data_IF_249417819128
#
_entry.id   IF_249417819128
#
_cell.length_a   1.000
_cell.length_b   1.000
_cell.length_c   1.000
_cell.angle_alpha   90.00
_cell.angle_beta   90.00
_cell.angle_gamma   90.00
#
_symmetry.space_group_name_H-M   'P 1'
#
loop_
_entity.id
_entity.type
_entity.pdbx_description
1 polymer ?
#
# COMPACT_ATOMS: atom_id res chain seq x y z
N UNK A 1 -22.77 19.49 31.64
CA UNK A 1 -21.36 19.31 32.07
C UNK A 1 -20.94 17.96 31.64
N UNK A 2 -19.84 17.69 30.94
CA UNK A 2 -19.62 16.57 30.12
C UNK A 2 -19.36 16.72 28.69
N UNK A 3 -19.11 16.36 27.63
CA UNK A 3 -17.66 16.06 27.39
C UNK A 3 -16.96 17.06 26.27
N UNK A 4 -15.47 16.94 25.91
CA UNK A 4 -14.78 17.74 25.23
C UNK A 4 -14.70 15.79 24.19
N UNK A 5 -14.81 15.97 23.63
CA UNK A 5 -13.90 15.35 22.48
C UNK A 5 -13.65 16.11 21.08
N UNK A 6 -12.35 16.07 20.12
CA UNK A 6 -12.28 16.65 19.10
C UNK A 6 -12.21 15.34 17.72
N UNK A 7 -13.07 15.88 17.09
CA UNK A 7 -13.08 14.49 16.15
C UNK A 7 -14.24 14.88 14.75
N UNK A 8 -14.48 16.20 13.70
CA UNK A 8 -15.05 16.18 12.58
C UNK A 8 -14.68 17.10 11.67
N UNK A 9 -13.60 18.14 11.98
CA UNK A 9 -14.07 18.82 10.97
C UNK A 9 -12.56 19.40 9.72
N UNK A 10 -11.91 18.03 9.79
CA UNK A 10 -10.80 17.72 8.99
C UNK A 10 -11.63 17.59 7.52
N UNK A 11 -12.11 16.22 7.09
CA UNK A 11 -12.51 15.53 5.92
C UNK A 11 -13.33 16.86 5.03
N UNK A 12 -14.20 17.55 5.56
CA UNK A 12 -14.78 18.15 4.94
C UNK A 12 -14.31 19.52 4.10
N UNK A 13 -13.17 19.68 4.81
CA UNK A 13 -12.34 21.06 3.80
C UNK A 13 -11.51 20.08 2.93
N UNK A 14 -10.97 18.86 3.14
CA UNK A 14 -10.57 18.05 1.96
C UNK A 14 -11.41 17.48 0.56
N UNK A 15 -12.40 17.45 0.94
CA UNK A 15 -13.73 16.90 0.53
C UNK A 15 -13.79 18.40 -0.47
N UNK A 16 -13.87 18.86 -0.15
CA UNK A 16 -14.28 20.19 -0.76
C UNK A 16 -13.14 21.18 -1.50
N UNK A 17 -12.21 21.04 -1.49
CA UNK A 17 -11.14 21.01 -2.01
C UNK A 17 -10.83 20.25 -3.48
N UNK A 18 -11.24 18.41 -3.07
CA UNK A 18 -11.08 17.87 -4.39
C UNK A 18 -12.28 17.74 -5.41
N UNK A 19 -13.65 18.54 -5.12
CA UNK A 19 -14.70 18.79 -5.61
C UNK A 19 -14.11 19.89 -6.65
N UNK A 20 -13.58 21.03 -6.00
CA UNK A 20 -13.30 22.49 -6.73
C UNK A 20 -12.51 22.56 -7.65
N UNK A 21 -11.63 21.27 -7.56
CA UNK A 21 -10.47 20.99 -8.46
C UNK A 21 -11.22 20.16 -9.72
N UNK A 22 -11.63 18.86 -9.23
CA UNK A 22 -12.62 18.43 -10.37
C UNK A 22 -12.99 19.08 -11.32
N UNK A 23 -13.88 20.65 -10.81
CA UNK A 23 -14.38 21.63 -12.10
C UNK A 23 -13.55 22.27 -12.94
N UNK A 24 -12.65 22.34 -11.86
CA UNK A 24 -11.22 23.15 -12.81
C UNK A 24 -10.97 22.27 -13.90
N UNK A 25 -11.05 20.81 -13.72
CA UNK A 25 -10.39 20.14 -14.62
C UNK A 25 -11.24 20.01 -16.03
N UNK A 26 -12.57 19.52 -15.67
CA UNK A 26 -14.00 19.89 -17.09
C UNK A 26 -14.07 21.11 -17.76
N UNK A 27 -13.05 22.30 -16.76
CA UNK A 27 -13.51 23.23 -18.13
C UNK A 27 -11.93 23.92 -18.65
N UNK A 28 -11.18 22.73 -19.32
CA UNK A 28 -9.96 22.57 -19.87
C UNK A 28 -10.18 22.91 -20.87
N UNK A 29 -11.02 22.79 -21.81
CA UNK A 29 -11.09 23.30 -23.17
C UNK A 29 -11.14 24.71 -23.53
N UNK A 30 -11.27 25.82 -22.01
CA UNK A 30 -11.96 26.80 -22.41
C UNK A 30 -10.05 27.52 -21.88
N UNK A 31 -9.08 26.80 -21.74
CA UNK A 31 -8.59 27.58 -20.90
C UNK A 31 -7.50 28.09 -21.80
N UNK A 32 -6.68 29.76 -21.59
CA UNK A 32 -5.65 30.40 -22.88
C UNK A 32 -4.98 29.37 -23.07
N UNK A 33 -4.13 29.20 -24.10
CA UNK A 33 -3.01 28.06 -24.40
C UNK A 33 -1.41 28.56 -23.82
N UNK A 34 -1.63 29.79 -23.34
CA UNK A 34 -0.19 30.37 -22.49
C UNK A 34 -0.43 29.54 -20.84
N UNK A 35 -1.55 28.56 -20.33
CA UNK A 35 -1.42 27.93 -18.98
C UNK A 35 -1.13 26.63 -19.15
N UNK A 36 -1.43 26.03 -20.68
CA UNK A 36 -1.57 24.55 -20.82
C UNK A 36 -0.06 24.06 -20.73
N UNK A 37 0.93 24.32 -20.24
CA UNK A 37 2.31 23.81 -20.36
C UNK A 37 2.58 23.68 -18.35
N UNK A 38 1.39 24.72 -17.26
CA UNK A 38 1.49 24.73 -15.96
C UNK A 38 0.32 23.46 -15.87
N UNK A 39 -0.42 23.37 -16.43
CA UNK A 39 -1.72 22.66 -16.07
C UNK A 39 -1.43 21.31 -16.03
N UNK A 40 -0.68 20.69 -17.62
CA UNK A 40 0.24 19.57 -17.42
C UNK A 40 1.17 19.15 -16.25
N UNK A 41 1.94 20.60 -15.97
CA UNK A 41 2.56 20.09 -14.85
C UNK A 41 2.39 19.45 -14.06
N UNK A 42 1.26 20.38 -13.88
CA UNK A 42 0.44 20.54 -12.10
C UNK A 42 -0.30 19.08 -11.87
N UNK A 43 -1.21 18.71 -13.11
CA UNK A 43 -1.53 17.04 -13.41
C UNK A 43 -0.46 15.83 -13.37
N UNK A 44 0.81 15.91 -13.78
CA UNK A 44 1.71 14.95 -13.12
C UNK A 44 2.08 15.33 -12.10
N UNK A 45 2.15 16.52 -11.40
CA UNK A 45 2.38 16.47 -10.17
C UNK A 45 1.03 16.35 -9.17
N UNK A 46 0.17 16.00 -9.32
CA UNK A 46 -1.37 15.49 -8.83
C UNK A 46 -1.39 14.19 -8.89
N UNK A 47 -1.00 13.47 -9.49
CA UNK A 47 -1.21 12.03 -10.44
C UNK A 47 -0.09 11.06 -9.70
N UNK A 48 1.32 11.94 -9.12
CA UNK A 48 2.09 11.92 -7.84
C UNK A 48 1.32 11.82 -6.87
N UNK A 49 0.66 12.38 -6.47
CA UNK A 49 0.28 12.46 -4.86
C UNK A 49 -0.94 11.41 -4.82
N UNK A 50 -1.79 10.84 -5.77
CA UNK A 50 -2.73 10.15 -5.77
C UNK A 50 -1.89 8.26 -5.19
N UNK A 51 -0.80 8.43 -5.34
CA UNK A 51 -0.07 7.14 -5.42
C UNK A 51 -0.47 6.60 -3.49
N UNK A 52 -0.72 8.02 -2.56
CA UNK A 52 -0.69 7.74 -1.01
C UNK A 52 -1.75 7.09 -0.56
N UNK A 53 -3.07 6.88 -1.70
CA UNK A 53 -4.46 6.43 -1.21
C UNK A 53 -4.53 4.58 -2.09
N UNK A 54 -4.03 4.61 -2.71
CA UNK A 54 -4.01 2.89 -3.26
C UNK A 54 -3.01 1.94 -2.11
N UNK A 55 -2.46 2.71 -1.18
CA UNK A 55 -2.25 1.84 -0.25
C UNK A 55 -2.96 1.47 1.01
N UNK A 56 -3.99 1.56 0.74
CA UNK A 56 -5.33 0.61 1.78
C UNK A 56 -4.88 -0.36 1.63
N UNK A 57 -4.20 -0.60 2.63
CA UNK A 57 -3.79 -2.26 3.08
C UNK A 57 -4.74 -2.92 2.87
N UNK A 58 -4.42 -4.21 1.62
CA UNK A 58 -5.49 -5.21 1.62
C UNK A 58 -5.40 -6.34 3.02
N UNK A 59 -6.44 -5.50 3.39
CA UNK A 59 -7.27 -6.43 4.49
C UNK A 59 -7.12 -7.49 5.05
N UNK A 60 -5.75 -7.97 5.73
CA UNK A 60 -5.21 -9.16 5.58
C UNK A 60 -6.26 -10.35 6.29
N UNK A 61 -7.14 -10.66 5.84
CA UNK A 61 -8.25 -11.33 6.13
C UNK A 61 -7.64 -12.70 6.60
N UNK A 62 -7.05 -12.60 7.76
CA UNK A 62 -6.29 -14.37 8.02
C UNK A 62 -7.65 -14.89 8.14
N UNK A 63 -7.63 -16.17 8.07
CA UNK A 63 -9.15 -16.88 8.33
C UNK A 63 -9.31 -16.88 9.70
N UNK A 64 -10.55 -17.16 10.37
CA UNK A 64 -10.23 -17.46 11.86
C UNK A 64 -9.76 -18.62 12.85
N UNK A 65 -10.05 -19.78 12.01
CA UNK A 65 -8.83 -21.13 12.60
C UNK A 65 -7.26 -20.60 12.34
N UNK A 66 -6.97 -20.24 11.36
CA UNK A 66 -5.64 -19.75 11.45
C UNK A 66 -5.13 -18.96 12.24
N UNK A 67 -6.02 -17.52 12.70
CA UNK A 67 -6.23 -16.78 13.79
C UNK A 67 -6.18 -17.32 14.87
N UNK A 68 -6.82 -18.26 15.18
CA UNK A 68 -6.62 -19.04 16.50
C UNK A 68 -5.55 -19.68 16.82
N UNK A 69 -5.28 -20.56 15.47
CA UNK A 69 -3.60 -20.99 16.02
C UNK A 69 -2.61 -20.08 16.31
N UNK A 70 -2.43 -19.04 15.72
CA UNK A 70 -1.33 -18.10 15.89
C UNK A 70 -1.44 -17.57 16.89
N UNK A 71 -2.59 -17.12 17.86
CA UNK A 71 -3.12 -16.95 18.82
C UNK A 71 -2.76 -17.69 20.49
N UNK A 72 -2.92 -19.20 19.66
CA UNK A 72 -2.31 -19.92 20.60
C UNK A 72 -0.70 -20.02 20.60
N UNK A 73 0.07 -19.79 19.89
CA UNK A 73 1.33 -20.11 19.30
C UNK A 73 2.09 -18.95 20.06
N UNK A 74 0.99 -17.55 20.29
CA UNK A 74 1.63 -16.11 20.68
C UNK A 74 1.38 -16.73 22.43
N UNK A 75 0.25 -16.81 22.69
CA UNK A 75 -0.18 -17.62 24.14
C UNK A 75 0.76 -18.26 24.93
N UNK A 76 1.20 -19.49 23.95
CA UNK A 76 2.43 -20.07 24.88
C UNK A 76 3.39 -20.03 24.70
N UNK A 77 4.07 -18.92 23.60
CA UNK A 77 5.11 -18.07 24.08
C UNK A 77 5.57 -16.63 25.07
N UNK A 78 3.99 -16.81 25.50
CA UNK A 78 3.69 -15.17 26.25
C UNK A 78 4.15 -16.38 27.71
N UNK A 79 3.23 -17.17 27.70
CA UNK A 79 3.11 -18.14 29.06
C UNK A 79 4.80 -18.62 29.24
N UNK A 80 5.27 -19.25 28.43
CA UNK A 80 6.79 -19.96 28.78
C UNK A 80 7.68 -19.16 28.83
N UNK A 81 7.95 -18.16 27.66
CA UNK A 81 9.47 -17.42 28.23
C UNK A 81 9.23 -15.98 29.01
N UNK A 82 7.57 -15.44 29.31
CA UNK A 82 7.53 -14.08 29.86
C UNK A 82 6.74 -14.72 31.37
N UNK A 83 6.91 -15.65 31.15
CA UNK A 83 6.04 -15.81 32.27
C UNK A 83 4.36 -15.05 32.93
N UNK A 84 3.48 -14.77 31.55
CA UNK A 84 2.52 -14.16 31.72
C UNK A 84 1.44 -14.90 31.30
N UNK A 85 0.29 -15.01 32.20
CA UNK A 85 -0.53 -15.60 31.81
C UNK A 85 -1.59 -14.66 31.03
N UNK A 86 -2.23 -15.47 29.78
CA UNK A 86 -2.42 -14.30 29.10
C UNK A 86 -3.79 -15.28 28.23
N UNK A 87 -5.71 -14.32 28.72
CA UNK A 87 -6.42 -15.17 28.26
C UNK A 87 -6.11 -15.21 25.81
N UNK A 88 -6.95 -16.83 25.79
CA UNK A 88 -6.52 -16.49 23.92
C UNK A 88 -7.47 -15.57 23.26
N UNK A 89 -8.52 -14.80 23.81
CA UNK A 89 -8.77 -14.00 23.46
C UNK A 89 -8.70 -12.25 23.12
N UNK A 90 -7.09 -11.92 24.29
CA UNK A 90 -6.33 -11.28 24.42
C UNK A 90 -5.64 -11.16 23.52
N UNK A 91 -4.62 -12.42 23.38
CA UNK A 91 -4.00 -12.62 22.32
C UNK A 91 -4.35 -12.69 21.02
N UNK A 92 -5.82 -12.84 20.55
CA UNK A 92 -6.22 -12.44 19.52
C UNK A 92 -6.26 -11.02 19.07
N UNK A 93 -6.21 -10.01 20.17
CA UNK A 93 -6.67 -8.76 20.47
C UNK A 93 -4.91 -8.56 19.69
N UNK A 94 -3.99 -8.89 20.54
CA UNK A 94 -2.54 -8.47 20.52
C UNK A 94 -2.19 -8.39 19.33
N UNK A 95 -2.57 -9.98 18.81
CA UNK A 95 -2.32 -10.45 17.44
C UNK A 95 -2.79 -9.56 16.10
N UNK A 96 -4.20 -8.74 16.51
CA UNK A 96 -4.91 -7.69 15.47
C UNK A 96 -3.92 -6.56 16.06
N UNK A 97 -3.40 -5.86 16.98
CA UNK A 97 -2.70 -4.82 16.71
C UNK A 97 -1.03 -5.13 16.22
N UNK A 98 -0.61 -5.99 16.68
CA UNK A 98 0.73 -5.98 16.27
C UNK A 98 0.34 -5.98 14.38
N UNK A 99 -0.31 -6.74 14.20
CA UNK A 99 -0.60 -6.82 12.52
C UNK A 99 -1.05 -5.72 11.71
N UNK A 100 -1.69 -4.59 12.64
CA UNK A 100 -1.87 -3.27 12.37
C UNK A 100 -0.46 -2.64 11.64
N UNK A 101 0.36 -2.84 13.30
CA UNK A 101 1.41 -2.22 12.96
C UNK A 101 2.79 -2.88 12.19
N UNK A 102 2.62 -4.03 11.84
CA UNK A 102 4.19 -4.76 11.35
C UNK A 102 3.90 -5.44 10.10
N UNK A 103 2.36 -5.58 10.11
CA UNK A 103 2.21 -6.08 8.89
C UNK A 103 2.56 -5.53 7.31
N UNK A 104 2.27 -4.21 7.73
CA UNK A 104 2.70 -3.45 5.94
C UNK A 104 3.89 -3.40 6.11
N UNK A 105 4.80 -3.62 6.80
CA UNK A 105 6.28 -3.44 6.60
C UNK A 105 6.98 -4.93 6.48
N UNK A 106 6.26 -6.11 7.03
CA UNK A 106 6.63 -7.63 6.18
C UNK A 106 5.88 -7.74 4.81
N UNK A 107 4.60 -7.51 4.51
CA UNK A 107 4.33 -7.63 3.42
C UNK A 107 5.08 -6.65 1.98
N UNK A 108 5.22 -5.72 2.56
CA UNK A 108 5.89 -4.62 1.53
C UNK A 108 7.50 -5.35 0.80
N UNK A 109 7.53 -5.67 2.16
CA UNK A 109 9.09 -6.39 2.17
C UNK A 109 8.95 -7.76 1.06
N UNK A 110 8.01 -8.28 1.58
CA UNK A 110 7.42 -10.27 0.87
C UNK A 110 7.38 -9.32 -0.60
N UNK A 111 6.65 -8.48 -1.34
CA UNK A 111 6.38 -7.73 -2.84
C UNK A 111 7.63 -7.28 -3.23
N UNK A 112 8.88 -6.60 -2.89
CA UNK A 112 10.26 -6.68 -3.16
C UNK A 112 11.10 -7.49 -3.42
N UNK A 113 10.38 -8.36 -2.25
CA UNK A 113 11.60 -9.93 -2.83
C UNK A 113 11.10 -11.03 -3.98
N UNK A 114 9.62 -10.67 -4.18
CA UNK A 114 8.83 -11.33 -5.45
C UNK A 114 8.94 -11.05 -6.49
N UNK A 115 9.21 -9.49 -6.74
CA UNK A 115 9.27 -8.39 -7.39
C UNK A 115 11.15 -9.09 -7.90
N UNK A 116 12.23 -9.22 -6.77
CA UNK A 116 13.24 -9.45 -7.50
C UNK A 116 13.55 -10.70 -7.78
N UNK A 117 12.84 -11.56 -7.59
CA UNK A 117 12.94 -13.16 -8.01
C UNK A 117 12.04 -13.10 -9.33
N UNK A 118 11.26 -12.22 -9.86
CA UNK A 118 10.27 -12.09 -11.14
C UNK A 118 11.60 -11.38 -12.09
N UNK A 119 12.20 -9.75 -11.90
CA UNK A 119 12.86 -9.68 -12.50
C UNK A 119 14.09 -10.21 -12.84
N UNK A 120 15.15 -11.51 -12.20
CA UNK A 120 15.68 -12.22 -12.38
C UNK A 120 15.67 -12.95 -13.44
N UNK A 121 14.12 -13.70 -13.30
CA UNK A 121 13.53 -14.48 -14.45
C UNK A 121 13.48 -14.32 -15.60
N UNK A 122 13.32 -12.89 -15.16
CA UNK A 122 12.57 -11.24 -16.93
C UNK A 122 14.71 -11.99 -17.59
N UNK A 123 15.50 -11.32 -16.98
CA UNK A 123 16.51 -11.01 -17.04
C UNK A 123 17.26 -12.18 -17.82
N UNK A 124 17.15 -13.16 -16.76
CA UNK A 124 17.34 -14.66 -17.69
C UNK A 124 16.70 -14.91 -18.83
N UNK A 125 15.37 -14.72 -19.15
CA UNK A 125 14.75 -15.08 -20.21
C UNK A 125 14.92 -13.91 -21.39
N UNK A 126 15.72 -12.95 -20.97
CA UNK A 126 15.63 -11.93 -22.01
C UNK A 126 17.38 -12.75 -22.60
N UNK A 127 18.35 -12.92 -21.93
CA UNK A 127 19.61 -13.81 -22.26
C UNK A 127 19.61 -14.42 -22.75
N UNK A 128 18.69 -15.91 -22.63
CA UNK A 128 18.30 -16.79 -23.75
C UNK A 128 17.71 -16.43 -25.39
N UNK A 129 16.93 -15.46 -25.26
CA UNK A 129 16.67 -14.51 -26.67
C UNK A 129 17.94 -14.15 -27.24
N UNK A 130 18.38 -13.10 -26.50
CA UNK A 130 20.02 -12.61 -26.80
C UNK A 130 21.28 -13.87 -27.68
N UNK A 131 20.96 -15.05 -27.21
CA UNK A 131 21.78 -16.29 -27.30
C UNK A 131 21.19 -16.66 -28.99
N UNK A 132 19.99 -16.29 -29.28
CA UNK A 132 19.14 -16.93 -30.34
C UNK A 132 19.21 -15.66 -31.22
N UNK A 133 20.17 -14.58 -31.25
CA UNK A 133 19.57 -13.67 -32.13
C UNK A 133 20.98 -13.74 -33.16
N UNK A 134 20.82 -14.03 -34.58
CA UNK A 134 21.42 -14.27 -35.36
C UNK A 134 22.12 -12.67 -36.36
N UNK A 135 23.91 -12.78 -36.49
CA UNK A 135 24.36 -11.44 -37.05
C UNK A 135 23.84 -11.50 -38.14
N UNK A 136 23.20 -9.97 -38.87
CA UNK A 136 22.89 -9.81 -40.46
C UNK A 136 23.66 -10.28 -41.25
N UNK A 137 23.87 -11.45 -41.95
CA UNK A 137 24.75 -11.85 -42.87
C UNK A 137 24.76 -10.88 -44.13
N UNK A 138 25.24 -9.85 -43.43
CA UNK A 138 25.65 -8.52 -45.11
C UNK A 138 26.43 -9.15 -45.59
N UNK A 139 26.22 -9.76 -47.05
CA UNK A 139 27.49 -9.16 -48.28
C UNK A 139 26.50 -7.94 -49.06
#
# INVERSE_FOLDING_TARGET
>A
MGCLSPTASGVCAQTKIRNGLIDLFEAWPTLPPLVLPYIVVAQSLYALHDRREEGRILELKIDKQQKAGLAKAVQDYLVNELDVDVSGLQCEMLLDHVAEVIGPAFYNQGLRDAQAVISRRMDDAAADIDVLEQPLNGR
#
